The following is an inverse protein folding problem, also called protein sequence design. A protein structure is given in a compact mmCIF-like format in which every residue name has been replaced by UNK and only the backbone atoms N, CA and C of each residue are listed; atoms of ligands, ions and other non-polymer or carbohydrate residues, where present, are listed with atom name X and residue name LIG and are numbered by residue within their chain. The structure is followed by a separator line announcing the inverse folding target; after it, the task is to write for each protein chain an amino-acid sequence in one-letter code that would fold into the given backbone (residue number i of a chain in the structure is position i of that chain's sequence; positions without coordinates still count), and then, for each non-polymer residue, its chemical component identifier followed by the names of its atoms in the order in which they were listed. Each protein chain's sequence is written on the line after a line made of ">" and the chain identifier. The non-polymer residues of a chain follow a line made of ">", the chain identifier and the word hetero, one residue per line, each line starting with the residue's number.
data_IF_754692246401
#
_entry.id   IF_754692246401
#
_cell.length_a   1.000
_cell.length_b   1.000
_cell.length_c   1.000
_cell.angle_alpha   90.00
_cell.angle_beta   90.00
_cell.angle_gamma   90.00
#
_symmetry.space_group_name_H-M   'P 1'
#
loop_
_entity.id
_entity.type
_entity.pdbx_description
1 polymer ?
#
# COMPACT_ATOMS: atom_id res chain seq x y z
N UNK A 1 17.99 -26.17 8.42
CA UNK A 1 17.80 -24.49 8.89
C UNK A 1 17.29 -23.81 7.45
N UNK A 2 16.98 -24.52 6.27
CA UNK A 2 16.04 -23.86 5.59
C UNK A 2 14.56 -23.65 5.93
N UNK A 3 14.38 -24.05 6.30
CA UNK A 3 12.46 -24.83 6.53
C UNK A 3 12.55 -23.58 7.43
N UNK A 4 13.17 -23.22 8.60
CA UNK A 4 13.18 -22.02 9.75
C UNK A 4 12.71 -20.87 9.35
N UNK A 5 13.87 -20.54 8.44
CA UNK A 5 14.26 -19.46 7.85
C UNK A 5 13.30 -19.07 6.68
N UNK A 6 12.82 -20.03 5.89
CA UNK A 6 11.42 -19.71 5.17
C UNK A 6 10.03 -19.22 6.01
N UNK A 7 9.89 -20.10 7.01
CA UNK A 7 9.17 -19.62 8.63
C UNK A 7 8.75 -18.37 8.78
N UNK A 8 10.10 -18.23 8.77
CA UNK A 8 10.37 -16.81 9.88
C UNK A 8 10.06 -15.44 8.91
N UNK A 9 10.30 -15.36 7.82
CA UNK A 9 10.37 -14.77 6.85
C UNK A 9 8.81 -14.44 6.25
N UNK A 10 7.86 -15.66 5.81
CA UNK A 10 6.72 -15.82 6.05
C UNK A 10 5.64 -15.37 7.52
N UNK A 11 6.21 -15.62 8.08
CA UNK A 11 5.41 -15.04 9.48
C UNK A 11 5.49 -13.24 9.26
N UNK A 12 6.70 -12.77 8.60
CA UNK A 12 7.34 -11.56 8.61
C UNK A 12 6.47 -10.99 7.39
N UNK A 13 6.21 -11.76 6.36
CA UNK A 13 4.87 -11.13 5.72
C UNK A 13 3.92 -11.13 5.88
N UNK A 14 3.58 -11.88 6.46
CA UNK A 14 2.19 -11.55 6.95
C UNK A 14 1.72 -10.94 8.20
N UNK A 15 2.32 -10.78 8.88
CA UNK A 15 3.21 -9.49 10.07
C UNK A 15 2.13 -8.32 9.16
N UNK A 16 3.55 -8.32 8.35
CA UNK A 16 3.06 -6.28 7.05
C UNK A 16 1.66 -6.64 6.30
N UNK A 17 1.07 -8.00 5.72
CA UNK A 17 0.19 -8.38 5.07
C UNK A 17 -1.27 -7.36 6.55
N UNK A 18 -1.02 -8.15 7.25
CA UNK A 18 -2.31 -7.32 8.85
C UNK A 18 -1.61 -5.73 8.81
N UNK A 19 -0.43 -5.71 8.87
CA UNK A 19 -0.60 -4.03 8.79
C UNK A 19 -1.53 -3.40 8.20
N UNK A 20 -1.09 -3.49 6.45
CA UNK A 20 -1.87 -2.74 5.41
C UNK A 20 -3.21 -3.23 5.45
N UNK A 21 -3.76 -4.37 5.97
CA UNK A 21 -5.37 -4.82 6.03
C UNK A 21 -5.83 -3.65 6.92
N UNK A 22 -5.38 -3.01 8.19
CA UNK A 22 -5.65 -2.64 9.34
C UNK A 22 -5.73 -1.05 8.57
N UNK A 23 -4.77 -0.52 7.99
CA UNK A 23 -5.05 0.58 6.99
C UNK A 23 -5.90 0.55 6.16
N UNK A 24 -6.12 -0.41 5.40
CA UNK A 24 -7.07 -0.48 4.60
C UNK A 24 -8.30 -0.64 5.51
N UNK A 25 -8.73 -0.85 6.09
CA UNK A 25 -9.73 -1.32 7.20
C UNK A 25 -10.06 0.71 7.35
N UNK A 26 -8.88 1.31 7.87
CA UNK A 26 -9.11 2.57 7.99
C UNK A 26 -9.56 3.82 6.82
N UNK A 27 -8.74 3.49 5.76
CA UNK A 27 -8.82 4.32 4.85
C UNK A 27 -10.46 3.36 4.08
N UNK A 28 -11.06 2.72 4.58
CA UNK A 28 -12.35 2.50 4.13
C UNK A 28 -13.96 3.22 4.86
N UNK A 29 -13.24 3.44 6.16
CA UNK A 29 -14.17 3.71 7.13
C UNK A 29 -14.16 5.32 7.18
N UNK A 30 -12.67 5.93 6.37
CA UNK A 30 -12.70 6.96 5.69
C UNK A 30 -13.18 7.51 4.79
N UNK A 31 -13.39 7.04 4.22
CA UNK A 31 -14.32 6.78 2.33
C UNK A 31 -15.80 6.73 3.14
N UNK A 32 -16.26 5.81 4.06
CA UNK A 32 -17.83 5.87 4.68
C UNK A 32 -18.20 7.15 5.18
N UNK A 33 -17.45 7.58 6.07
CA UNK A 33 -17.75 9.48 6.17
C UNK A 33 -17.16 10.14 5.36
N UNK A 34 -16.91 10.28 4.52
CA UNK A 34 -17.00 11.00 3.26
C UNK A 34 -18.00 10.80 2.65
N UNK A 35 -18.97 9.53 2.21
CA UNK A 35 -19.44 8.88 1.68
C UNK A 35 -20.97 9.60 2.50
N UNK A 36 -21.45 9.86 3.92
CA UNK A 36 -22.60 10.24 4.51
C UNK A 36 -22.25 11.61 4.26
N UNK A 37 -21.39 12.49 4.15
CA UNK A 37 -21.22 14.10 4.01
C UNK A 37 -21.54 14.68 2.52
N UNK A 38 -21.67 13.15 1.80
CA UNK A 38 -21.73 14.32 0.18
C UNK A 38 -22.90 15.03 -0.65
N UNK A 39 -23.67 14.47 0.56
CA UNK A 39 -25.34 15.74 0.36
C UNK A 39 -24.97 16.82 0.30
N UNK A 40 -24.54 17.34 1.02
CA UNK A 40 -24.66 18.61 1.56
C UNK A 40 -23.29 19.31 0.70
N UNK A 41 -22.45 19.02 0.25
CA UNK A 41 -20.85 19.15 -0.55
C UNK A 41 -20.72 18.52 -1.50
N UNK A 42 -21.41 18.24 -2.85
CA UNK A 42 -21.62 17.31 -3.48
C UNK A 42 -20.28 18.08 -4.75
N UNK A 43 -19.37 18.97 -4.53
CA UNK A 43 -18.81 19.69 -5.57
C UNK A 43 -17.17 19.38 -5.09
N UNK A 44 -17.25 19.81 -3.70
CA UNK A 44 -15.85 19.67 -2.58
C UNK A 44 -16.06 18.21 -2.29
N UNK A 45 -16.71 17.11 -2.72
CA UNK A 45 -16.45 15.87 -2.20
C UNK A 45 -16.12 14.80 -2.98
N UNK A 46 -16.30 14.82 -4.63
CA UNK A 46 -15.39 14.82 -5.60
C UNK A 46 -14.33 14.51 -5.52
N UNK A 47 -13.16 15.34 -5.67
CA UNK A 47 -12.16 15.16 -5.39
C UNK A 47 -11.43 14.50 -4.35
N UNK A 48 -12.08 14.87 -2.98
CA UNK A 48 -11.80 13.95 -1.94
C UNK A 48 -11.77 12.68 -2.08
N UNK A 49 -12.97 12.10 -2.55
CA UNK A 49 -13.55 10.90 -3.05
C UNK A 49 -12.80 9.94 -4.02
N UNK A 50 -12.23 10.83 -4.89
CA UNK A 50 -11.09 10.10 -5.80
C UNK A 50 -10.05 10.10 -5.41
N UNK A 51 -9.61 11.04 -4.54
CA UNK A 51 -7.95 10.69 -3.50
C UNK A 51 -8.28 9.72 -2.73
N UNK A 52 -9.65 9.86 -2.26
CA UNK A 52 -9.67 8.64 -1.21
C UNK A 52 -9.67 6.82 -1.73
N UNK A 53 -10.22 6.85 -2.96
CA UNK A 53 -10.12 5.64 -3.83
C UNK A 53 -8.53 5.50 -4.17
N UNK A 54 -8.13 6.09 -4.53
CA UNK A 54 -6.44 6.15 -5.06
C UNK A 54 -5.91 5.23 -3.91
N UNK A 55 -6.15 5.80 -2.62
CA UNK A 55 -5.31 5.52 -1.18
C UNK A 55 -5.95 3.42 -1.17
N UNK A 56 -7.25 3.40 -1.15
CA UNK A 56 -7.56 2.49 -1.04
C UNK A 56 -7.30 1.11 -2.07
N UNK A 57 -7.33 1.67 -3.53
CA UNK A 57 -6.72 0.84 -4.67
C UNK A 57 -5.00 0.60 -4.62
N UNK A 58 -4.43 1.79 -3.80
CA UNK A 58 -2.92 1.64 -3.81
C UNK A 58 -2.85 0.43 -2.46
N UNK A 59 -3.07 0.64 -1.43
CA UNK A 59 -3.31 -0.35 -0.33
C UNK A 59 -3.59 -1.83 -0.88
N UNK A 60 -4.82 -2.03 -1.58
CA UNK A 60 -4.99 -3.76 -2.37
C UNK A 60 -4.01 -4.10 -2.79
N UNK A 61 -3.20 -2.85 -3.61
CA UNK A 61 -2.24 -3.30 -4.89
C UNK A 61 -0.65 -3.61 -4.26
N UNK A 62 -0.63 -3.08 -2.97
CA UNK A 62 0.46 -3.75 -2.48
C UNK A 62 0.31 -5.11 -1.37
N UNK A 63 -0.94 -5.14 -0.70
CA UNK A 63 -1.66 -6.30 -0.06
C UNK A 63 -1.52 -7.48 -1.31
N UNK A 64 -2.41 -7.30 -2.07
CA UNK A 64 -1.98 -8.46 -3.31
C UNK A 64 -0.78 -8.80 -3.65
N UNK A 65 0.43 -8.32 -3.85
CA UNK A 65 1.66 -8.33 -4.52
C UNK A 65 2.06 -8.94 -3.37
N UNK A 66 1.80 -8.94 -1.94
CA UNK A 66 2.55 -9.64 -1.00
C UNK A 66 1.74 -11.22 -1.23
N UNK A 67 0.64 -10.85 -1.00
CA UNK A 67 -0.07 -12.13 -1.08
C UNK A 67 -0.37 -13.32 -1.77
N UNK A 68 0.14 -12.74 -3.25
CA UNK A 68 0.20 -13.41 -4.55
C UNK A 68 1.23 -13.49 -5.01
N UNK A 69 2.80 -13.21 -4.02
CA UNK A 69 4.05 -12.55 -4.10
C UNK A 69 4.64 -12.21 -5.26
N UNK A 70 3.90 -11.25 -5.92
CA UNK A 70 4.30 -10.94 -7.53
C UNK A 70 5.42 -9.87 -7.23
N UNK A 71 6.56 -10.52 -7.33
CA UNK A 71 7.95 -9.34 -7.27
C UNK A 71 7.84 -7.93 -8.54
N UNK A 72 7.19 -8.09 -9.40
CA UNK A 72 7.00 -7.04 -10.62
C UNK A 72 6.20 -6.07 -9.74
N UNK A 73 5.39 -6.26 -9.49
CA UNK A 73 4.16 -5.35 -8.86
C UNK A 73 4.43 -4.97 -7.62
N UNK A 74 5.16 -5.89 -6.24
CA UNK A 74 6.50 -5.22 -5.85
C UNK A 74 7.51 -3.63 -5.99
N UNK A 75 8.20 -4.04 -6.71
CA UNK A 75 8.90 -3.06 -7.39
C UNK A 75 8.27 -2.00 -8.04
N UNK A 76 6.75 -2.44 -8.50
CA UNK A 76 6.47 -0.99 -9.16
C UNK A 76 5.90 0.24 -8.15
N UNK A 77 5.61 -0.67 -6.42
CA UNK A 77 4.75 0.09 -5.68
C UNK A 77 5.21 1.12 -5.33
N UNK A 78 6.36 1.31 -5.51
CA UNK A 78 7.51 2.73 -4.80
C UNK A 78 6.80 3.83 -5.84
N UNK A 79 6.76 3.93 -7.25
CA UNK A 79 6.36 4.62 -7.95
C UNK A 79 4.86 5.04 -7.98
N UNK A 80 4.37 4.10 -7.74
CA UNK A 80 2.65 4.38 -7.53
C UNK A 80 2.59 4.85 -6.33
N UNK A 81 3.16 4.36 -4.99
CA UNK A 81 2.94 5.27 -3.83
C UNK A 81 3.66 6.81 -4.03
N UNK A 82 4.31 7.41 -4.54
CA UNK A 82 5.05 8.65 -4.75
C UNK A 82 3.49 9.42 -5.87
N UNK A 83 2.89 8.86 -6.35
CA UNK A 83 1.83 9.53 -7.09
C UNK A 83 1.28 9.51 -6.14
N UNK A 84 0.48 8.59 -4.90
CA UNK A 84 -0.62 9.19 -4.18
C UNK A 84 -0.03 10.20 -2.93
N UNK A 85 1.44 10.04 -3.08
CA UNK A 85 1.88 11.22 -1.60
C UNK A 85 2.05 12.54 -2.42
N UNK A 86 1.96 12.75 -4.14
CA UNK A 86 1.61 14.29 -4.59
C UNK A 86 0.37 14.52 -4.65
N UNK A 87 -0.60 13.16 -4.92
CA UNK A 87 -2.04 13.82 -5.05
C UNK A 87 -2.29 14.30 -3.30
N UNK A 88 -1.97 14.32 -1.96
CA UNK A 88 -2.49 14.13 -1.12
C UNK A 88 -1.97 15.75 -0.93
N UNK A 89 -0.86 16.03 -0.95
CA UNK A 89 0.26 17.43 -0.86
C UNK A 89 -0.43 18.50 -2.16
N UNK A 90 -0.47 18.70 -3.58
CA UNK A 90 -1.47 19.23 -4.24
C UNK A 90 -2.87 19.66 -4.12
N UNK A 91 -3.63 18.80 -3.55
CA UNK A 91 -5.07 19.14 -3.51
C UNK A 91 -5.43 20.63 -2.45
N UNK A 92 -5.92 21.63 -2.26
CA UNK A 92 -6.40 22.63 -1.74
C UNK A 92 -6.95 22.51 -0.17
N UNK A 93 -6.27 23.04 0.62
CA UNK A 93 -7.23 22.58 2.18
C UNK A 93 -8.55 23.26 2.30
N UNK A 94 -9.49 22.00 2.67
CA UNK A 94 -10.85 22.45 2.70
C UNK A 94 -11.27 23.34 3.89
N UNK A 95 -12.14 23.97 3.05
CA UNK A 95 -12.27 25.51 4.34
C UNK A 95 -13.58 24.86 5.61
N UNK A 96 -13.72 24.11 5.32
CA UNK A 96 -14.65 23.10 6.53
C UNK A 96 -14.05 22.65 7.40
N UNK A 97 -13.89 22.91 8.46
CA UNK A 97 -13.63 22.02 9.59
C UNK A 97 -12.98 20.04 9.31
N UNK A 98 -14.56 20.30 9.45
CA UNK A 98 -14.91 18.48 9.54
C UNK A 98 -14.06 18.05 8.25
N UNK A 99 -14.05 18.53 6.68
CA UNK A 99 -12.92 18.08 6.04
C UNK A 99 -11.70 18.18 6.37
N UNK A 100 -11.38 19.56 6.70
CA UNK A 100 -9.92 19.76 6.82
C UNK A 100 -9.54 18.75 8.46
N UNK A 101 -10.17 18.04 9.02
CA UNK A 101 -9.50 16.89 9.99
C UNK A 101 -9.43 15.49 8.96
N UNK A 102 -10.32 15.54 8.04
CA UNK A 102 -10.28 14.00 7.17
C UNK A 102 -9.38 13.91 6.52
N UNK A 103 -8.63 15.14 5.98
CA UNK A 103 -7.40 15.67 4.88
C UNK A 103 -6.09 15.41 5.78
N UNK A 104 -6.59 15.77 6.95
CA UNK A 104 -5.08 15.26 8.49
C UNK A 104 -4.98 14.45 8.47
N UNK A 105 -5.92 13.86 8.52
CA UNK A 105 -5.76 12.01 8.78
C UNK A 105 -5.75 11.48 7.88
N UNK A 106 -5.71 11.82 6.56
CA UNK A 106 -5.14 11.36 5.20
C UNK A 106 -3.85 11.70 5.10
N UNK A 107 -3.32 12.84 5.34
CA UNK A 107 -1.55 12.95 5.39
C UNK A 107 -1.23 12.39 6.44
N UNK A 108 -1.37 12.00 7.81
CA UNK A 108 -0.61 11.20 8.95
C UNK A 108 -0.65 10.12 8.22
N UNK A 109 -1.68 9.35 7.73
CA UNK A 109 -1.66 8.11 6.90
C UNK A 109 -0.94 7.58 5.83
N UNK A 110 -0.60 8.70 5.13
CA UNK A 110 0.09 8.90 4.00
C UNK A 110 1.94 8.83 4.73
N UNK A 111 1.93 9.88 5.52
CA UNK A 111 3.49 9.84 5.96
C UNK A 111 3.66 8.45 6.53
N UNK A 112 3.16 8.15 7.46
CA UNK A 112 3.17 6.81 8.14
C UNK A 112 3.86 5.66 7.23
N UNK A 113 2.71 5.77 6.21
CA UNK A 113 2.79 4.52 4.63
C UNK A 113 4.20 4.97 4.11
N UNK A 114 4.93 6.23 4.34
CA UNK A 114 5.86 6.36 3.36
C UNK A 114 6.84 6.17 4.36
N UNK A 115 7.02 6.15 5.68
CA UNK A 115 7.47 5.66 6.74
C UNK A 115 8.23 4.24 6.35
N UNK A 116 6.97 3.77 6.56
CA UNK A 116 6.60 1.90 6.31
C UNK A 116 7.26 1.45 4.74
N UNK A 117 6.77 2.28 3.73
CA UNK A 117 7.78 2.02 2.19
C UNK A 117 8.97 2.20 2.33
N UNK A 118 9.85 3.16 3.23
CA UNK A 118 10.90 3.07 3.43
C UNK A 118 11.67 2.36 4.20
N UNK A 119 11.72 1.91 5.30
CA UNK A 119 12.13 0.94 6.17
C UNK A 119 12.00 -0.32 6.02
N UNK A 120 10.72 -0.90 4.67
CA UNK A 120 10.72 -2.07 5.00
C UNK A 120 10.64 -2.42 3.35
N UNK A 121 10.66 -1.81 2.11
CA UNK A 121 11.01 -1.96 0.53
C UNK A 121 12.00 -2.70 0.57
N UNK A 122 13.77 -2.77 1.20
CA UNK A 122 14.55 -3.23 1.04
C UNK A 122 14.29 -4.46 1.48
N UNK A 123 14.22 -4.58 3.23
CA UNK A 123 13.56 -6.06 3.32
C UNK A 123 13.35 -6.65 2.66
N UNK A 124 12.23 -6.15 2.02
CA UNK A 124 10.98 -7.60 1.28
C UNK A 124 11.91 -7.65 -0.26
N UNK A 125 12.78 -6.10 -0.87
CA UNK A 125 13.08 -6.95 -2.07
C UNK A 125 14.19 -7.88 -2.12
N UNK A 126 15.00 -8.28 -0.52
CA UNK A 126 15.91 -9.13 -0.48
C UNK A 126 15.19 -10.71 -0.48
N UNK A 127 14.04 -10.65 0.15
CA UNK A 127 13.24 -11.76 0.47
C UNK A 127 12.82 -12.17 -1.22
N UNK A 128 11.90 -11.10 -2.25
CA UNK A 128 11.31 -11.51 -3.37
C UNK A 128 12.32 -12.05 -4.11
N UNK A 129 13.54 -11.65 -4.15
CA UNK A 129 14.42 -11.41 -5.13
C UNK A 129 15.53 -13.04 -4.50
N UNK A 130 15.36 -13.48 -3.72
CA UNK A 130 15.50 -14.67 -2.82
C UNK A 130 14.71 -15.85 -3.31
N UNK A 131 13.31 -15.59 -3.10
CA UNK A 131 12.24 -16.60 -4.04
C UNK A 131 12.50 -16.64 -5.28
N UNK A 132 12.44 -15.66 -6.17
CA UNK A 132 12.63 -15.26 -7.57
C UNK A 132 13.93 -16.60 -7.93
N UNK A 133 15.19 -16.71 -7.21
CA UNK A 133 16.28 -17.24 -7.49
C UNK A 133 16.33 -18.48 -7.17
N UNK A 134 15.52 -19.10 -6.17
CA UNK A 134 15.11 -20.77 -5.77
C UNK A 134 14.30 -20.96 -6.98
N UNK A 135 12.81 -20.09 -7.36
CA UNK A 135 12.43 -20.41 -9.31
C UNK A 135 13.31 -20.57 -10.19
N UNK A 136 14.11 -19.48 -10.37
CA UNK A 136 14.98 -20.07 -11.14
C UNK A 136 15.57 -21.32 -11.44
N UNK A 137 16.89 -21.30 -10.05
CA UNK A 137 17.61 -22.45 -9.66
C UNK A 137 16.93 -23.75 -9.91
N UNK A 138 15.48 -24.04 -9.08
CA UNK A 138 14.79 -25.40 -9.69
C UNK A 138 14.48 -25.49 -11.26
N UNK A 139 14.42 -24.49 -11.97
CA UNK A 139 14.19 -24.81 -13.51
C UNK A 139 15.40 -25.42 -14.31
N UNK A 140 17.14 -25.81 -13.27
CA UNK A 140 17.76 -26.04 -14.37
C UNK A 140 18.01 -27.09 -15.63
N UNK A 141 16.60 -27.51 -16.26
CA UNK A 141 16.14 -27.68 -17.06
C UNK A 141 16.21 -26.54 -18.61
N UNK A 142 16.38 -25.57 -18.03
CA UNK A 142 16.41 -24.44 -18.99
C UNK A 142 18.06 -24.11 -19.33
N UNK A 143 19.24 -24.71 -18.45
CA UNK A 143 20.51 -24.07 -18.29
C UNK A 143 21.61 -25.12 -18.37
N UNK A 144 21.06 -26.18 -19.24
CA UNK A 144 21.49 -28.15 -19.79
C UNK A 144 20.99 -27.72 -21.52
N UNK A 145 21.09 -26.31 -22.56
CA UNK A 145 21.30 -26.61 -23.73
C UNK A 145 22.15 -25.37 -24.00
#
# INVERSE_FOLDING_TARGET
>A
MENNLQKYRENEVMKKVFQLTLVYIFEVVLLGIEFTMIGKYQTSTRTAFTITIIYISNTLYIISALILKRSLQFRLYPVIFAFTITMTFLHPFPKKGIFMLIKLLQIVVTISRAIWVFFFYESFRNIFDWQNFLKYKSNQRLIGK
#
